data_IF_824138471643
#
_entry.id   IF_824138471643
#
_cell.length_a   1.000
_cell.length_b   1.000
_cell.length_c   1.000
_cell.angle_alpha   90.00
_cell.angle_beta   90.00
_cell.angle_gamma   90.00
#
_symmetry.space_group_name_H-M   'P 1'
#
loop_
_entity.id
_entity.type
_entity.pdbx_description
1 polymer ?
#
# COMPACT_ATOMS: atom_id res chain seq x y z
N UNK A 1 16.66 -10.82 17.52
CA UNK A 1 15.80 -10.99 17.13
C UNK A 1 15.44 -9.96 15.92
N UNK A 2 14.64 -9.91 14.87
CA UNK A 2 14.42 -8.90 14.03
C UNK A 2 13.14 -9.10 13.23
N UNK A 3 12.32 -8.10 13.16
CA UNK A 3 11.32 -7.46 12.52
C UNK A 3 11.06 -6.96 11.46
N UNK A 4 9.90 -7.00 10.94
CA UNK A 4 9.81 -6.08 9.60
C UNK A 4 10.23 -4.91 9.85
N UNK A 5 11.12 -3.89 8.46
CA UNK A 5 11.07 -2.70 9.26
C UNK A 5 9.69 -1.96 8.03
N UNK A 6 9.46 -1.03 8.29
CA UNK A 6 8.22 -0.55 7.71
C UNK A 6 8.40 1.50 7.75
N UNK A 7 8.81 1.74 6.67
CA UNK A 7 8.89 3.10 6.13
C UNK A 7 7.96 3.40 5.48
N UNK A 8 7.13 4.80 5.61
CA UNK A 8 6.88 5.82 4.74
C UNK A 8 7.79 6.09 4.09
N UNK A 9 7.14 5.94 2.45
CA UNK A 9 7.79 6.48 1.19
C UNK A 9 7.48 7.24 0.42
N UNK A 10 6.19 7.42 0.34
CA UNK A 10 4.95 8.10 -0.39
C UNK A 10 3.87 8.10 -0.20
N UNK A 11 2.86 9.00 -0.98
CA UNK A 11 1.21 8.49 -0.72
C UNK A 11 0.34 9.19 -2.40
N UNK A 12 -0.23 7.68 -2.37
CA UNK A 12 -0.88 8.13 -3.60
C UNK A 12 -2.49 8.58 -3.28
N UNK A 13 -3.38 8.62 -4.48
CA UNK A 13 -4.44 9.12 -4.69
C UNK A 13 -5.27 7.93 -5.35
N UNK A 14 -5.73 7.19 -5.17
CA UNK A 14 -6.63 6.07 -5.51
C UNK A 14 -7.57 6.69 -6.24
N UNK A 15 -7.61 6.10 -8.38
CA UNK A 15 -8.28 6.82 -8.72
C UNK A 15 -9.81 7.41 -8.99
N UNK A 16 -10.18 5.92 -8.02
CA UNK A 16 -11.89 6.60 -8.97
C UNK A 16 -12.63 6.91 -7.09
N UNK A 17 -12.25 6.67 -6.01
CA UNK A 17 -12.63 7.18 -4.64
C UNK A 17 -11.67 8.58 -4.13
N UNK A 18 -11.10 8.93 -4.78
CA UNK A 18 -9.94 10.19 -4.29
C UNK A 18 -9.52 9.98 -2.83
N UNK A 19 -9.27 8.46 -2.34
CA UNK A 19 -8.80 8.36 -0.84
C UNK A 19 -7.27 8.22 -1.46
N UNK A 20 -6.69 8.47 -0.23
CA UNK A 20 -5.35 8.66 0.04
C UNK A 20 -4.68 7.97 0.68
N UNK A 21 -3.66 7.03 -0.26
CA UNK A 21 -3.27 6.04 0.07
C UNK A 21 -1.59 6.13 0.72
N UNK A 22 -1.55 5.74 2.18
CA UNK A 22 0.04 5.94 2.39
C UNK A 22 0.51 4.82 1.97
N UNK A 23 1.68 4.73 1.00
CA UNK A 23 2.65 3.52 0.83
C UNK A 23 3.99 3.66 2.18
N UNK A 24 4.20 2.28 2.15
CA UNK A 24 5.50 1.95 3.12
C UNK A 24 6.58 0.80 2.31
N UNK A 25 7.33 1.48 2.46
CA UNK A 25 8.51 0.24 1.90
C UNK A 25 8.78 -0.73 3.16
N UNK A 26 8.83 -1.95 2.56
CA UNK A 26 9.06 -2.80 3.84
C UNK A 26 9.80 -3.55 3.42
N UNK A 27 10.96 -4.56 4.66
CA UNK A 27 11.85 -5.03 4.66
C UNK A 27 11.59 -6.15 5.41
N UNK A 28 11.61 -7.67 5.25
CA UNK A 28 10.91 -8.93 5.90
C UNK A 28 12.63 -9.41 6.88
N UNK A 29 12.75 -10.26 7.77
CA UNK A 29 14.54 -11.19 8.48
C UNK A 29 15.05 -11.47 7.51
N UNK A 30 14.26 -11.61 5.72
CA UNK A 30 15.10 -12.40 5.24
C UNK A 30 15.54 -11.42 3.86
N UNK A 31 15.30 -10.18 4.39
CA UNK A 31 15.98 -9.28 3.44
C UNK A 31 15.09 -8.89 2.42
N UNK A 32 13.72 -9.31 2.12
CA UNK A 32 12.66 -9.86 1.04
C UNK A 32 12.10 -7.88 1.48
N UNK A 33 12.40 -7.65 0.30
CA UNK A 33 11.35 -6.03 0.00
C UNK A 33 10.15 -6.32 -0.85
N UNK A 34 8.66 -5.62 0.18
CA UNK A 34 8.05 -5.50 -0.17
C UNK A 34 6.68 -4.25 0.09
N UNK A 35 5.88 -3.85 -0.72
CA UNK A 35 5.22 -2.53 -0.02
C UNK A 35 3.77 -2.71 0.56
N UNK A 36 3.75 -1.91 1.21
CA UNK A 36 2.44 -1.86 1.77
C UNK A 36 1.79 -0.30 1.64
N UNK A 37 0.36 -0.71 1.46
CA UNK A 37 -0.20 0.67 1.50
C UNK A 37 -1.58 0.93 2.42
N UNK A 38 -1.63 2.19 3.11
CA UNK A 38 -2.77 1.78 4.05
C UNK A 38 -3.52 2.86 3.81
N UNK A 39 -4.72 2.53 3.94
CA UNK A 39 -5.82 3.54 3.85
C UNK A 39 -7.21 3.28 4.33
N UNK A 40 -8.08 4.22 4.96
CA UNK A 40 -8.95 4.11 5.32
C UNK A 40 -10.21 4.87 4.31
N UNK A 41 -11.38 3.79 4.30
CA UNK A 41 -12.57 4.08 3.21
C UNK A 41 -13.95 3.67 4.01
N UNK A 42 -14.66 4.48 3.81
CA UNK A 42 -16.28 4.93 4.77
C UNK A 42 -16.14 3.92 6.50
N UNK A 43 -14.82 4.42 6.88
CA UNK A 43 -14.24 3.96 8.22
C UNK A 43 -14.13 2.27 8.71
N UNK A 44 -13.63 1.68 7.36
CA UNK A 44 -13.16 0.59 7.16
C UNK A 44 -11.47 1.21 7.21
N UNK A 45 -10.72 0.01 7.34
CA UNK A 45 -9.26 -0.02 7.28
C UNK A 45 -9.04 -0.72 6.53
N UNK A 46 -8.00 -0.55 5.33
CA UNK A 46 -7.71 -1.24 4.21
C UNK A 46 -6.09 -1.31 4.12
N UNK A 47 -5.48 -2.22 3.79
CA UNK A 47 -4.17 -2.65 3.70
C UNK A 47 -3.96 -3.65 2.28
N UNK A 48 -3.21 -3.33 1.63
CA UNK A 48 -2.79 -3.85 0.18
C UNK A 48 -1.34 -4.15 0.67
N UNK A 49 -0.97 -5.32 -0.08
CA UNK A 49 0.21 -5.78 0.24
C UNK A 49 0.86 -6.10 -0.79
N UNK A 50 2.25 -5.48 -1.58
CA UNK A 50 2.74 -6.51 -2.90
C UNK A 50 4.30 -6.60 -2.83
N UNK A 51 4.64 -7.75 -3.74
CA UNK A 51 5.94 -7.97 -3.78
C UNK A 51 6.24 -7.58 -5.50
N UNK A 52 6.86 -6.57 -5.58
CA UNK A 52 6.66 -6.29 -6.84
C UNK A 52 7.65 -4.19 -7.07
N UNK A 53 8.39 -3.97 -8.41
CA UNK A 53 8.44 -2.59 -8.25
C UNK A 53 7.42 -1.68 -8.03
N UNK A 54 7.94 -0.43 -7.12
CA UNK A 54 7.36 0.39 -6.49
C UNK A 54 6.22 0.86 -7.94
N UNK A 55 7.01 1.02 -9.39
CA UNK A 55 5.81 1.54 -10.25
C UNK A 55 4.98 0.82 -10.51
N UNK A 56 4.82 -0.19 -10.29
CA UNK A 56 3.99 -1.11 -10.75
C UNK A 56 2.79 -1.57 -9.67
N UNK A 57 3.32 -1.11 -8.50
CA UNK A 57 2.17 -1.03 -7.11
C UNK A 57 1.57 0.10 -6.89
N UNK A 58 2.33 1.28 -7.78
CA UNK A 58 1.42 2.31 -7.40
C UNK A 58 0.60 2.28 -8.49
N UNK A 59 0.71 1.45 -9.61
CA UNK A 59 -0.09 1.85 -10.77
C UNK A 59 -1.83 0.99 -10.25
N UNK A 60 -0.95 0.22 -9.57
CA UNK A 60 -2.18 -0.87 -8.97
C UNK A 60 -3.09 -0.16 -8.24
N UNK A 61 -2.11 0.40 -7.41
CA UNK A 61 -3.13 1.20 -6.21
C UNK A 61 -3.52 2.15 -7.01
N UNK A 62 -3.34 2.84 -7.98
CA UNK A 62 -3.96 4.07 -9.01
C UNK A 62 -5.48 3.60 -9.23
N UNK A 63 -5.34 2.47 -9.75
CA UNK A 63 -6.48 1.59 -10.20
C UNK A 63 -7.71 0.96 -9.35
N UNK A 64 -7.22 0.87 -8.14
CA UNK A 64 -8.03 0.32 -7.89
C UNK A 64 -9.62 0.57 -7.37
N UNK A 65 -10.34 -0.28 -7.48
CA UNK A 65 -12.00 -0.04 -7.18
C UNK A 65 -12.20 -0.91 -6.14
N UNK A 66 -13.37 0.31 -5.06
CA UNK A 66 -13.94 -0.22 -3.83
C UNK A 66 -15.47 -0.46 -4.07
N UNK A 67 -15.90 -1.88 -4.48
CA UNK A 67 -17.21 -1.82 -4.74
C UNK A 67 -18.14 -1.71 -3.45
N UNK A 68 -19.04 -1.01 -2.84
CA UNK A 68 -19.47 -1.27 -1.83
C UNK A 68 -20.75 -1.22 -1.90
N UNK A 69 -21.12 -2.72 -2.06
CA UNK A 69 -22.47 -3.20 -2.73
C UNK A 69 -23.76 -3.16 -0.76
#
# INVERSE_FOLDING_TARGET
EMDDTKVKIETVTMGISGTEVSIYECVDPESNKYYQGEFNLINTYYSVVGMMELNEYTEILENISINNA
#
